data_IF_209517378278
#
_entry.id   IF_209517378278
#
_cell.length_a   1.000
_cell.length_b   1.000
_cell.length_c   1.000
_cell.angle_alpha   90.00
_cell.angle_beta   90.00
_cell.angle_gamma   90.00
#
_symmetry.space_group_name_H-M   'P 1'
#
loop_
_entity.id
_entity.type
_entity.pdbx_description
1 polymer ?
#
# COMPACT_ATOMS: atom_id res chain seq x y z
N UNK A 1 -10.11 -8.61 51.82
CA UNK A 1 -11.03 -9.11 50.80
C UNK A 1 -10.08 -8.10 49.43
N UNK A 2 -9.16 -8.44 48.83
CA UNK A 2 -8.27 -8.01 47.89
C UNK A 2 -8.25 -8.54 46.89
N UNK A 3 -8.92 -7.87 45.68
CA UNK A 3 -8.96 -7.80 44.40
C UNK A 3 -8.95 -6.19 43.51
N UNK A 4 -7.89 -6.17 42.97
CA UNK A 4 -7.45 -5.09 42.03
C UNK A 4 -6.66 -5.29 40.83
N UNK A 5 -6.97 -6.31 39.62
CA UNK A 5 -5.52 -6.39 39.37
C UNK A 5 -5.91 -5.42 37.78
N UNK A 6 -4.24 -4.91 37.62
CA UNK A 6 -3.63 -4.75 36.75
C UNK A 6 -3.98 -4.14 35.25
N UNK A 7 -3.65 -2.97 35.21
CA UNK A 7 -3.62 -2.06 33.64
C UNK A 7 -1.98 -1.71 33.83
N UNK A 8 -1.31 -2.73 32.23
CA UNK A 8 -0.57 -2.45 31.95
C UNK A 8 -0.54 -3.59 30.11
N UNK A 9 -0.77 -2.62 29.81
CA UNK A 9 -1.26 -3.11 28.08
C UNK A 9 -0.96 -1.96 27.02
N UNK A 10 -0.66 -0.98 26.88
CA UNK A 10 -0.85 0.12 26.37
C UNK A 10 0.34 0.33 25.27
N UNK A 11 1.46 0.06 25.99
CA UNK A 11 3.05 0.44 24.94
C UNK A 11 3.52 -1.18 23.76
N UNK A 12 2.94 -2.00 23.98
CA UNK A 12 3.48 -2.75 23.19
C UNK A 12 2.49 -2.71 21.63
N UNK A 13 1.22 -2.46 21.84
CA UNK A 13 0.37 -2.10 21.04
C UNK A 13 0.76 -0.96 20.06
N UNK A 14 1.87 -0.07 20.25
CA UNK A 14 2.02 1.14 20.04
C UNK A 14 2.90 1.04 18.15
N UNK A 15 3.66 0.05 18.90
CA UNK A 15 5.09 -0.26 18.41
C UNK A 15 4.73 -1.25 17.17
N UNK A 16 3.47 -1.95 17.23
CA UNK A 16 2.92 -2.49 16.59
C UNK A 16 2.95 -1.61 15.12
N UNK A 17 1.65 -0.88 15.81
CA UNK A 17 1.10 0.26 14.39
C UNK A 17 2.72 0.98 13.72
N UNK A 18 3.69 1.60 14.75
CA UNK A 18 4.40 2.09 13.77
C UNK A 18 5.17 1.05 13.02
N UNK A 19 5.31 0.19 12.98
CA UNK A 19 6.45 -0.96 12.51
C UNK A 19 5.67 -0.97 11.18
N UNK A 20 4.36 -1.49 10.99
CA UNK A 20 3.31 -1.07 9.76
C UNK A 20 3.48 0.22 9.02
N UNK A 21 3.33 1.79 9.41
CA UNK A 21 3.44 2.60 8.77
C UNK A 21 4.61 2.93 7.91
N UNK A 22 6.29 2.48 8.32
CA UNK A 22 6.90 2.65 7.67
C UNK A 22 7.45 1.28 6.47
N UNK A 23 6.79 0.46 6.78
CA UNK A 23 6.49 -0.58 5.27
C UNK A 23 5.90 -0.06 4.68
N UNK A 24 4.46 0.54 4.80
CA UNK A 24 3.85 1.17 3.73
C UNK A 24 4.55 2.29 3.13
N UNK A 25 5.58 2.89 3.40
CA UNK A 25 6.67 4.00 2.33
C UNK A 25 7.59 3.17 2.00
N UNK A 26 7.69 1.79 1.66
CA UNK A 26 8.84 0.88 1.10
C UNK A 26 7.98 -0.28 0.10
N UNK A 27 6.69 0.51 0.23
CA UNK A 27 5.72 -1.11 -0.86
C UNK A 27 6.38 0.33 -2.26
N UNK A 28 7.02 -0.30 -3.15
CA UNK A 28 6.66 0.45 -4.49
C UNK A 28 5.10 0.80 -4.96
N UNK A 29 5.35 1.36 -6.39
CA UNK A 29 4.10 1.85 -6.69
C UNK A 29 3.56 0.55 -7.63
N UNK A 30 1.96 0.82 -7.50
CA UNK A 30 1.18 -0.47 -8.37
C UNK A 30 0.52 0.47 -9.87
N UNK A 31 1.29 -0.45 -10.36
CA UNK A 31 0.57 -0.22 -12.27
C UNK A 31 0.16 -1.16 -12.68
N UNK A 32 -0.43 -1.09 -13.35
CA UNK A 32 -1.81 -1.70 -14.04
C UNK A 32 -1.36 -1.90 -15.50
N UNK A 33 -1.02 -3.25 -16.52
CA UNK A 33 -0.14 -3.29 -17.65
C UNK A 33 -1.74 -3.44 -18.27
N UNK A 34 -1.06 -2.51 -19.83
CA UNK A 34 -2.52 -2.21 -20.91
C UNK A 34 -2.90 -3.40 -21.45
N UNK A 35 -2.00 -4.31 -21.21
CA UNK A 35 -2.62 -5.98 -22.37
C UNK A 35 -3.07 -6.50 -21.58
N UNK A 36 -2.63 -7.45 -19.99
CA UNK A 36 -3.46 -8.25 -19.59
C UNK A 36 -4.10 -8.04 -18.03
N UNK A 37 -3.91 -6.33 -18.24
CA UNK A 37 -4.59 -6.10 -16.57
C UNK A 37 -3.90 -6.58 -15.32
N UNK A 38 -3.02 -6.94 -15.12
CA UNK A 38 -1.99 -7.38 -14.43
C UNK A 38 -1.38 -6.17 -13.76
N UNK A 39 -1.75 -6.37 -12.27
CA UNK A 39 -0.89 -5.46 -10.75
C UNK A 39 0.38 -6.05 -11.15
N UNK A 40 1.46 -4.80 -11.49
CA UNK A 40 2.57 -4.69 -11.33
C UNK A 40 3.03 -3.43 -10.25
N UNK A 41 4.13 -3.96 -8.95
CA UNK A 41 4.75 -3.26 -8.20
C UNK A 41 6.22 -2.98 -8.93
N UNK A 42 6.22 -1.77 -8.76
CA UNK A 42 7.69 -1.42 -9.25
C UNK A 42 8.24 -0.19 -8.47
N UNK A 43 9.27 -0.47 -7.97
CA UNK A 43 10.31 0.63 -7.43
C UNK A 43 11.13 1.29 -8.19
N UNK A 44 11.63 2.56 -7.74
CA UNK A 44 12.36 3.17 -8.53
C UNK A 44 13.56 2.71 -9.32
N UNK A 45 13.72 2.54 -10.14
CA UNK A 45 14.88 1.90 -11.27
C UNK A 45 14.81 1.11 -11.81
N UNK A 46 13.71 0.15 -11.40
CA UNK A 46 13.07 -1.36 -11.63
C UNK A 46 12.64 -0.92 -13.35
N UNK A 47 12.89 -1.74 -14.19
CA UNK A 47 12.62 -2.08 -15.55
C UNK A 47 11.00 -1.61 -15.89
N UNK A 48 10.20 -1.20 -16.77
CA UNK A 48 8.82 -1.10 -17.59
C UNK A 48 8.69 -2.43 -17.73
N UNK A 49 8.05 -3.17 -17.08
CA UNK A 49 8.03 -4.66 -17.36
C UNK A 49 7.05 -5.31 -16.74
N UNK A 50 5.77 -5.47 -17.14
CA UNK A 50 4.70 -6.62 -17.08
C UNK A 50 5.30 -7.96 -16.67
N UNK A 51 5.16 -8.54 -15.72
CA UNK A 51 5.87 -10.17 -15.30
C UNK A 51 5.34 -10.93 -16.19
N UNK A 52 4.05 -11.06 -15.81
CA UNK A 52 3.17 -11.82 -16.36
C UNK A 52 2.86 -12.13 -18.42
N UNK A 53 2.94 -10.83 -18.92
CA UNK A 53 2.81 -10.87 -20.12
C UNK A 53 4.65 -10.26 -21.08
N UNK A 54 4.89 -9.81 -20.32
CA UNK A 54 6.34 -8.98 -20.78
C UNK A 54 6.13 -8.16 -21.82
N UNK A 55 5.14 -7.30 -21.60
CA UNK A 55 4.41 -6.14 -22.45
C UNK A 55 5.60 -4.82 -21.42
N UNK A 56 5.84 -3.83 -22.22
CA UNK A 56 6.08 -2.62 -21.79
C UNK A 56 5.52 -1.38 -21.63
N UNK A 57 3.97 -1.54 -21.75
CA UNK A 57 3.76 -0.13 -20.85
C UNK A 57 2.41 -0.77 -19.76
N UNK A 58 2.77 0.33 -18.87
CA UNK A 58 1.84 0.01 -17.60
C UNK A 58 1.29 1.61 -17.32
N UNK A 59 -0.19 1.60 -16.94
CA UNK A 59 -0.73 2.44 -16.71
C UNK A 59 -0.29 2.54 -14.94
N UNK A 60 -0.54 3.95 -14.41
CA UNK A 60 -0.91 3.91 -12.86
C UNK A 60 -2.36 3.55 -12.69
N UNK A 61 -2.53 3.02 -11.44
CA UNK A 61 -3.99 2.81 -11.08
C UNK A 61 -4.58 4.14 -10.74
N UNK A 62 -6.08 3.89 -10.21
CA UNK A 62 -6.59 5.11 -10.03
C UNK A 62 -6.57 4.94 -8.66
N UNK A 63 -6.90 6.40 -7.84
CA UNK A 63 -6.83 6.74 -7.26
C UNK A 63 -8.06 5.81 -6.01
N UNK A 64 -7.62 5.20 -5.02
CA UNK A 64 -9.19 4.92 -3.91
C UNK A 64 -9.46 5.97 -3.50
N UNK A 65 -9.25 7.18 -2.90
CA UNK A 65 -9.63 8.09 -2.18
C UNK A 65 -10.84 8.90 -3.23
N UNK A 66 -12.24 8.80 -2.94
CA UNK A 66 -12.84 9.66 -3.77
C UNK A 66 -12.60 11.01 -3.82
N UNK A 67 -12.71 11.58 -5.25
CA UNK A 67 -12.32 12.97 -5.56
C UNK A 67 -14.00 13.62 -5.65
N UNK A 68 -14.04 14.63 -5.45
CA UNK A 68 -15.55 15.51 -5.53
C UNK A 68 -14.89 16.25 -6.89
N UNK A 69 -16.01 17.02 -7.76
CA UNK A 69 -15.80 17.44 -8.82
C UNK A 69 -17.54 18.18 -8.38
N UNK A 70 -17.29 19.77 -8.89
CA UNK A 70 -18.34 20.64 -9.17
C UNK A 70 -19.20 19.84 -10.86
N UNK A 71 -20.22 20.19 -11.24
CA UNK A 71 -20.74 19.71 -12.29
C UNK A 71 -20.98 21.24 -12.96
N UNK A 72 -19.78 21.87 -13.64
CA UNK A 72 -20.14 23.01 -14.71
C UNK A 72 -20.34 22.91 -15.94
#
# INVERSE_FOLDING_TARGET
MNSGAGAAGSAEQQEAMKQQVASSLASGITYECGDCAAKVQLRPRDPILCQSCGYRILYKVRTARLQQYEAR
#
